data_IF_699260474435
#
_entry.id   IF_699260474435
#
_cell.length_a   1.000
_cell.length_b   1.000
_cell.length_c   1.000
_cell.angle_alpha   90.00
_cell.angle_beta   90.00
_cell.angle_gamma   90.00
#
_symmetry.space_group_name_H-M   'P 1'
#
loop_
_entity.id
_entity.type
_entity.pdbx_description
1 polymer ?
#
# COMPACT_ATOMS: atom_id res chain seq x y z
N UNK A 1 -29.80 37.51 25.91
CA UNK A 1 -31.52 37.65 25.56
C UNK A 1 -31.53 36.88 24.19
N UNK A 2 -31.94 35.78 24.16
CA UNK A 2 -33.02 35.10 24.90
C UNK A 2 -33.38 33.82 24.34
N UNK A 3 -32.88 32.77 25.58
CA UNK A 3 -33.61 32.29 26.38
C UNK A 3 -35.02 31.78 25.91
N UNK A 4 -35.62 30.33 25.58
CA UNK A 4 -36.67 29.34 25.22
C UNK A 4 -36.32 27.93 25.29
N UNK A 5 -36.62 27.79 26.95
CA UNK A 5 -36.80 26.48 27.23
C UNK A 5 -38.60 26.11 27.19
N UNK A 6 -38.56 25.30 26.84
CA UNK A 6 -40.02 24.46 26.79
C UNK A 6 -40.13 22.83 27.50
N UNK A 7 -40.56 22.81 28.67
CA UNK A 7 -40.79 21.68 29.45
C UNK A 7 -42.14 20.49 28.57
N UNK A 8 -41.38 19.55 28.94
CA UNK A 8 -42.52 18.15 30.13
C UNK A 8 -44.05 18.33 29.76
N UNK A 9 -44.67 17.12 29.68
CA UNK A 9 -45.87 16.73 30.30
C UNK A 9 -45.91 15.27 29.94
N UNK A 10 -45.77 14.38 30.04
CA UNK A 10 -46.63 13.42 31.60
C UNK A 10 -48.05 13.70 31.29
N UNK A 11 -48.80 11.75 31.49
CA UNK A 11 -49.79 11.87 31.87
C UNK A 11 -49.98 10.04 31.14
N UNK A 12 -49.85 8.63 32.30
CA UNK A 12 -50.91 8.37 33.37
C UNK A 12 -51.82 7.80 32.86
N UNK A 13 -52.36 6.52 33.07
CA UNK A 13 -52.93 5.60 33.67
C UNK A 13 -53.75 4.76 32.96
N UNK A 14 -54.36 3.38 32.51
CA UNK A 14 -55.32 2.64 32.43
C UNK A 14 -54.86 1.49 32.65
N UNK A 15 -55.86 0.78 33.92
CA UNK A 15 -55.58 -0.69 34.75
C UNK A 15 -56.38 -1.49 33.98
N UNK A 16 -56.32 -2.23 33.14
CA UNK A 16 -57.39 -3.28 33.39
C UNK A 16 -57.08 -4.96 33.62
N UNK A 17 -57.55 -5.24 34.66
CA UNK A 17 -57.41 -6.79 35.24
C UNK A 17 -58.58 -7.84 34.56
N UNK A 18 -58.21 -8.76 34.27
CA UNK A 18 -59.14 -9.57 33.96
C UNK A 18 -58.66 -11.07 33.93
N UNK A 19 -58.57 -12.20 34.83
CA UNK A 19 -58.72 -13.79 34.83
C UNK A 19 -58.20 -14.65 33.45
N UNK A 20 -57.16 -15.47 34.00
CA UNK A 20 -56.91 -16.69 33.66
C UNK A 20 -58.35 -17.58 33.46
N UNK A 21 -57.92 -18.91 32.70
CA UNK A 21 -58.44 -20.00 33.02
C UNK A 21 -57.22 -20.82 32.81
N UNK A 22 -56.88 -21.85 33.72
CA UNK A 22 -56.66 -23.08 33.51
C UNK A 22 -56.89 -23.92 32.51
N UNK A 23 -55.57 -24.83 32.07
CA UNK A 23 -55.81 -25.84 31.20
C UNK A 23 -54.80 -26.82 31.24
N UNK A 24 -54.62 -27.71 31.91
CA UNK A 24 -53.78 -29.24 31.23
C UNK A 24 -52.44 -29.13 31.08
N UNK A 25 -51.61 -29.65 30.88
CA UNK A 25 -50.13 -30.21 30.69
C UNK A 25 -50.35 -30.97 29.56
N UNK A 26 -49.05 -30.21 29.08
CA UNK A 26 -48.30 -31.51 27.80
C UNK A 26 -47.12 -31.30 27.97
N UNK A 27 -46.34 -31.98 28.50
CA UNK A 27 -45.08 -32.20 28.62
C UNK A 27 -44.30 -32.51 27.54
N UNK A 28 -43.69 -31.37 26.80
CA UNK A 28 -42.80 -31.07 25.72
C UNK A 28 -41.66 -31.50 25.74
N UNK A 29 -40.95 -32.68 25.50
CA UNK A 29 -39.84 -32.73 25.45
C UNK A 29 -38.48 -32.08 24.67
N UNK A 30 -38.27 -31.14 25.01
CA UNK A 30 -37.08 -29.56 24.46
C UNK A 30 -35.84 -30.90 24.02
N UNK A 31 -35.44 -31.87 22.92
CA UNK A 31 -34.43 -32.06 22.65
C UNK A 31 -33.55 -30.81 22.05
N UNK A 32 -33.01 -30.30 23.06
CA UNK A 32 -31.84 -29.31 22.98
C UNK A 32 -30.66 -30.30 22.35
N UNK A 33 -30.53 -30.03 20.90
CA UNK A 33 -29.16 -30.26 19.62
C UNK A 33 -28.50 -29.41 19.90
N UNK A 34 -27.48 -29.92 20.56
CA UNK A 34 -26.17 -29.08 21.11
C UNK A 34 -25.71 -29.36 19.56
N UNK A 35 -25.28 -28.03 18.33
CA UNK A 35 -24.83 -28.20 16.86
C UNK A 35 -23.40 -27.67 17.78
N UNK A 36 -22.68 -28.86 18.23
CA UNK A 36 -21.10 -28.82 18.08
C UNK A 36 -20.77 -28.03 16.91
N UNK A 37 -20.44 -26.70 16.93
CA UNK A 37 -19.55 -26.31 15.69
C UNK A 37 -17.93 -26.46 15.76
N UNK A 38 -17.70 -27.27 15.19
CA UNK A 38 -16.07 -28.03 15.64
C UNK A 38 -15.51 -26.11 15.60
N UNK A 39 -14.70 -25.44 17.14
CA UNK A 39 -14.32 -24.68 16.62
C UNK A 39 -12.98 -24.70 15.95
N UNK A 40 -12.76 -24.61 14.36
CA UNK A 40 -11.39 -24.53 13.88
C UNK A 40 -10.45 -23.34 14.89
N UNK A 41 -9.71 -23.86 15.25
CA UNK A 41 -8.54 -22.95 16.34
C UNK A 41 -8.04 -22.28 14.98
N UNK A 42 -7.70 -21.17 14.73
CA UNK A 42 -6.42 -20.26 13.58
C UNK A 42 -5.20 -21.19 13.62
N UNK A 43 -4.68 -21.72 15.04
CA UNK A 43 -3.79 -22.54 15.56
C UNK A 43 -3.09 -23.77 14.55
N UNK A 44 -4.10 -24.51 14.15
CA UNK A 44 -4.73 -25.88 13.68
C UNK A 44 -3.83 -25.76 12.13
N UNK A 45 -3.83 -24.51 11.34
CA UNK A 45 -3.98 -24.73 9.92
C UNK A 45 -2.55 -24.43 9.82
N UNK A 46 -1.29 -23.95 10.67
CA UNK A 46 -0.17 -23.48 10.34
C UNK A 46 0.69 -25.13 10.66
N UNK A 47 0.25 -25.96 10.85
CA UNK A 47 1.12 -27.15 11.59
C UNK A 47 1.42 -28.01 10.35
N UNK A 48 1.14 -28.25 8.67
CA UNK A 48 1.24 -28.23 7.58
C UNK A 48 2.36 -28.05 6.45
N UNK A 49 2.68 -26.67 6.38
CA UNK A 49 3.13 -26.09 5.70
C UNK A 49 4.79 -25.58 5.69
N UNK A 50 5.67 -25.57 5.18
CA UNK A 50 7.11 -24.77 5.13
C UNK A 50 6.99 -23.44 5.23
N UNK A 51 7.50 -22.83 5.98
CA UNK A 51 7.64 -21.45 5.62
C UNK A 51 9.40 -21.18 4.61
N UNK A 52 8.91 -20.02 3.46
CA UNK A 52 10.52 -19.39 2.81
C UNK A 52 11.27 -18.98 4.28
N UNK A 53 11.01 -18.14 4.59
CA UNK A 53 11.66 -17.69 5.63
C UNK A 53 10.70 -17.38 7.09
N UNK A 54 11.55 -17.03 7.97
CA UNK A 54 10.85 -17.07 9.00
C UNK A 54 11.91 -16.12 10.36
N UNK A 55 11.13 -15.06 10.63
CA UNK A 55 12.10 -13.97 11.41
C UNK A 55 11.40 -14.63 12.50
N UNK A 56 12.33 -14.72 13.73
CA UNK A 56 11.99 -14.53 15.19
C UNK A 56 12.86 -13.88 16.39
N UNK A 57 12.23 -13.86 17.22
CA UNK A 57 12.06 -12.82 18.62
C UNK A 57 12.03 -11.52 18.19
N UNK A 58 11.30 -10.85 17.26
CA UNK A 58 11.09 -10.13 16.97
C UNK A 58 10.01 -9.21 17.57
N UNK A 59 10.46 -7.48 17.87
CA UNK A 59 9.35 -6.69 18.78
C UNK A 59 8.27 -6.35 17.13
N UNK A 60 7.25 -6.87 17.28
CA UNK A 60 6.54 -6.55 15.52
C UNK A 60 5.69 -5.27 15.96
N UNK A 61 6.08 -4.18 14.81
CA UNK A 61 4.87 -3.15 14.43
C UNK A 61 4.43 -3.22 13.29
N UNK A 62 3.28 -3.68 13.32
CA UNK A 62 2.30 -4.21 12.26
C UNK A 62 1.99 -2.64 11.14
N UNK A 63 1.87 -1.13 11.87
CA UNK A 63 1.73 -0.12 10.88
C UNK A 63 -0.19 0.02 11.59
N UNK A 64 -0.82 -0.69 12.17
CA UNK A 64 -2.35 -0.56 12.81
C UNK A 64 -1.93 0.80 13.80
N UNK A 65 -1.34 1.40 14.11
CA UNK A 65 -1.18 2.05 15.23
C UNK A 65 -1.20 1.84 16.80
N UNK A 66 -1.32 0.59 16.79
CA UNK A 66 -1.14 -0.43 17.98
C UNK A 66 0.30 -0.54 18.84
N UNK A 67 0.81 -0.23 19.88
CA UNK A 67 2.02 -0.69 20.13
C UNK A 67 2.61 -2.02 19.88
N UNK A 68 3.76 -1.79 19.73
CA UNK A 68 4.55 -3.29 19.92
C UNK A 68 4.03 -4.14 20.35
N UNK A 69 4.59 -5.80 19.74
CA UNK A 69 4.50 -6.85 20.50
C UNK A 69 5.26 -8.03 20.47
N UNK A 70 5.45 -8.83 21.36
CA UNK A 70 6.65 -9.78 20.94
C UNK A 70 6.00 -11.07 19.84
N UNK A 71 6.71 -11.41 18.48
CA UNK A 71 6.61 -12.76 17.81
C UNK A 71 7.34 -12.54 16.36
N UNK A 72 7.10 -13.21 16.27
CA UNK A 72 7.44 -14.53 14.93
C UNK A 72 7.00 -13.89 13.70
N UNK A 73 7.63 -14.29 12.53
CA UNK A 73 6.94 -13.59 11.25
C UNK A 73 7.12 -14.74 9.98
N UNK A 74 6.16 -14.89 9.55
CA UNK A 74 6.57 -16.66 8.73
C UNK A 74 6.01 -15.68 7.26
N UNK A 75 7.01 -16.30 6.35
CA UNK A 75 6.72 -15.23 5.09
C UNK A 75 6.66 -16.77 4.15
N UNK A 76 5.81 -16.78 2.93
CA UNK A 76 5.73 -18.16 2.25
C UNK A 76 5.23 -17.36 1.17
N UNK A 77 6.11 -17.95 -0.46
CA UNK A 77 5.71 -17.06 -1.68
C UNK A 77 5.87 -15.71 -1.33
N UNK A 78 7.06 -14.91 -0.82
CA UNK A 78 6.94 -13.66 -1.18
C UNK A 78 5.68 -13.24 0.23
N UNK A 79 5.10 -13.74 0.59
CA UNK A 79 3.91 -13.25 1.57
C UNK A 79 3.91 -13.41 3.07
N UNK A 80 3.79 -12.62 3.56
CA UNK A 80 3.13 -12.60 5.00
C UNK A 80 1.96 -13.36 5.09
N UNK A 81 2.60 -15.04 5.77
CA UNK A 81 1.80 -16.12 5.89
C UNK A 81 1.10 -16.42 7.55
N UNK A 82 1.87 -15.99 7.98
CA UNK A 82 1.11 -16.15 9.65
C UNK A 82 2.42 -14.99 10.47
N UNK A 83 1.85 -14.78 11.88
CA UNK A 83 2.23 -13.86 12.97
C UNK A 83 2.46 -14.31 14.35
N UNK A 84 3.27 -14.82 14.55
CA UNK A 84 2.78 -14.92 16.34
C UNK A 84 3.94 -15.77 16.76
N UNK A 85 3.98 -17.37 17.53
CA UNK A 85 4.70 -18.11 17.91
C UNK A 85 5.04 -19.56 16.48
N UNK A 86 6.13 -19.32 15.92
CA UNK A 86 6.47 -20.18 14.91
C UNK A 86 8.28 -20.55 14.90
N UNK A 87 8.48 -20.69 16.55
CA UNK A 87 9.80 -21.40 16.82
C UNK A 87 10.16 -22.41 15.91
N UNK A 88 8.51 -23.53 16.13
CA UNK A 88 9.14 -25.08 15.99
C UNK A 88 8.18 -25.06 14.00
N UNK A 89 8.09 -24.04 13.74
CA UNK A 89 7.40 -24.12 12.44
C UNK A 89 8.09 -24.86 11.69
N UNK A 90 7.97 -25.52 10.60
CA UNK A 90 9.40 -26.04 9.39
C UNK A 90 9.40 -24.49 8.40
N UNK A 91 10.95 -24.59 8.05
CA UNK A 91 11.42 -23.39 7.40
C UNK A 91 12.66 -23.30 6.88
N UNK A 92 12.77 -22.96 5.94
CA UNK A 92 14.31 -22.95 4.97
C UNK A 92 15.17 -22.36 5.49
N UNK A 93 14.72 -21.13 5.67
CA UNK A 93 15.80 -19.72 6.39
C UNK A 93 15.11 -19.17 7.75
N UNK A 94 16.05 -18.88 7.99
CA UNK A 94 15.58 -18.15 9.71
C UNK A 94 16.81 -16.65 9.52
N UNK A 95 15.93 -16.10 10.14
CA UNK A 95 17.01 -14.55 10.58
C UNK A 95 16.44 -14.44 12.06
N UNK A 96 17.14 -14.37 12.83
CA UNK A 96 16.79 -13.82 14.48
C UNK A 96 16.88 -12.28 14.72
N UNK A 97 15.97 -11.88 14.96
CA UNK A 97 15.90 -10.17 15.38
C UNK A 97 16.68 -10.03 16.28
N UNK A 98 16.69 -10.48 17.56
CA UNK A 98 17.45 -10.48 18.70
C UNK A 98 16.29 -9.49 19.47
N UNK A 99 15.61 -9.19 19.43
CA UNK A 99 14.74 -8.53 19.89
C UNK A 99 14.74 -6.21 18.92
N UNK A 100 15.00 -6.15 17.82
CA UNK A 100 15.00 -5.45 17.09
C UNK A 100 13.62 -5.73 16.74
N UNK A 101 13.15 -4.69 16.02
CA UNK A 101 12.01 -3.92 15.16
C UNK A 101 11.83 -4.46 14.09
N UNK A 102 10.87 -4.88 14.14
CA UNK A 102 10.06 -5.47 12.56
C UNK A 102 8.87 -4.94 12.20
N UNK A 103 9.03 -4.25 11.04
CA UNK A 103 8.32 -3.72 10.76
C UNK A 103 8.20 -3.32 9.41
N UNK A 104 6.88 -3.11 8.63
CA UNK A 104 6.77 -2.71 6.96
C UNK A 104 7.72 -1.98 6.41
N UNK A 105 8.57 -2.38 5.38
CA UNK A 105 9.51 -0.76 4.89
C UNK A 105 8.66 -0.12 4.59
N UNK A 106 9.57 1.19 4.71
CA UNK A 106 9.15 2.58 4.85
C UNK A 106 8.66 2.50 3.49
N UNK A 107 7.96 3.74 3.26
CA UNK A 107 7.28 4.41 1.84
C UNK A 107 7.83 5.67 1.72
N UNK A 108 8.89 5.71 0.96
CA UNK A 108 9.30 7.22 0.40
C UNK A 108 8.22 7.67 -0.67
N UNK A 109 7.50 8.84 -0.32
CA UNK A 109 6.49 9.37 -1.11
C UNK A 109 7.16 10.73 -1.61
N UNK A 110 8.12 10.94 -1.57
CA UNK A 110 9.06 12.68 -2.37
C UNK A 110 10.33 12.09 -2.78
N UNK A 111 10.52 10.93 -3.14
CA UNK A 111 11.48 10.00 -3.79
C UNK A 111 12.09 11.07 -5.32
N UNK A 112 13.33 11.09 -5.38
CA UNK A 112 13.81 11.75 -6.25
C UNK A 112 15.34 11.05 -7.39
N UNK A 113 14.57 9.61 -7.40
CA UNK A 113 16.06 8.79 -7.58
C UNK A 113 15.80 8.53 -9.25
N UNK A 114 14.49 8.77 -10.32
CA UNK A 114 14.39 8.35 -11.19
C UNK A 114 16.02 8.20 -12.45
N UNK A 115 16.50 9.29 -12.18
CA UNK A 115 17.79 8.45 -13.19
C UNK A 115 19.04 7.69 -12.33
N UNK A 116 19.25 8.52 -10.72
CA UNK A 116 20.19 7.14 -10.09
C UNK A 116 19.63 5.94 -10.14
N UNK A 117 18.56 5.29 -9.91
CA UNK A 117 18.43 4.12 -9.79
C UNK A 117 18.64 3.04 -10.82
N UNK A 118 18.93 4.33 -11.94
CA UNK A 118 19.60 3.64 -13.81
C UNK A 118 20.77 3.79 -13.61
N UNK A 119 21.80 3.96 -12.56
CA UNK A 119 22.89 4.17 -12.36
C UNK A 119 23.65 3.20 -11.31
N UNK A 120 22.68 3.08 -10.31
CA UNK A 120 23.15 2.10 -8.73
C UNK A 120 21.59 1.72 -8.68
N UNK A 121 21.27 0.64 -9.48
CA UNK A 121 19.61 -0.20 -9.14
C UNK A 121 19.36 -0.49 -7.98
N UNK A 122 20.61 -1.23 -6.84
CA UNK A 122 20.16 -1.76 -5.94
C UNK A 122 20.05 -0.60 -4.81
N UNK A 123 20.23 0.38 -4.90
CA UNK A 123 19.36 1.73 -4.13
C UNK A 123 20.04 2.05 -2.50
N UNK A 124 21.06 1.65 -2.47
CA UNK A 124 21.74 1.40 -1.21
C UNK A 124 21.37 2.17 -0.16
N UNK A 125 21.10 3.41 -0.30
CA UNK A 125 21.14 4.70 0.05
C UNK A 125 19.43 4.77 1.10
N UNK A 126 18.49 4.18 0.21
CA UNK A 126 17.32 3.80 0.68
C UNK A 126 17.14 2.72 1.31
N UNK A 127 17.73 1.38 0.65
CA UNK A 127 17.50 0.23 2.10
C UNK A 127 18.09 0.37 3.04
N UNK A 128 19.30 0.81 2.98
CA UNK A 128 20.11 0.83 4.38
C UNK A 128 19.14 1.88 5.53
N UNK A 129 18.20 2.54 5.11
CA UNK A 129 17.21 3.39 5.86
C UNK A 129 15.93 2.87 5.88
N UNK A 130 15.65 1.62 5.31
CA UNK A 130 14.27 0.29 5.86
C UNK A 130 13.84 0.72 4.50
N UNK A 131 13.71 2.13 3.41
CA UNK A 131 12.82 2.76 2.31
C UNK A 131 12.56 0.94 1.41
N UNK A 132 11.48 0.49 1.21
CA UNK A 132 11.32 -0.58 0.29
C UNK A 132 10.56 -0.28 -0.51
N UNK A 133 9.80 1.29 -0.59
CA UNK A 133 9.16 1.56 -1.65
C UNK A 133 9.20 2.98 -2.38
N UNK A 134 9.55 3.66 -3.39
CA UNK A 134 10.28 5.19 -3.32
C UNK A 134 8.28 5.27 -4.83
N UNK A 135 8.31 6.68 -4.81
CA UNK A 135 7.07 7.52 -4.96
C UNK A 135 7.92 8.44 -5.42
N UNK A 136 8.02 9.06 -7.16
CA UNK A 136 8.59 9.97 -7.81
C UNK A 136 7.93 10.80 -8.28
N UNK A 137 8.06 11.82 -8.83
CA UNK A 137 7.68 12.40 -10.00
C UNK A 137 6.61 13.39 -9.66
N UNK A 138 6.55 14.10 -8.61
CA UNK A 138 5.59 14.93 -7.95
C UNK A 138 5.79 16.53 -8.59
N UNK A 139 6.53 16.85 -9.16
CA UNK A 139 6.82 18.45 -10.10
C UNK A 139 7.36 17.81 -11.20
N UNK A 140 8.54 17.13 -11.60
CA UNK A 140 8.89 16.89 -12.77
C UNK A 140 9.07 15.42 -12.87
N UNK A 141 8.33 14.96 -14.00
CA UNK A 141 8.80 13.36 -14.02
C UNK A 141 9.92 13.03 -14.97
N UNK A 142 10.35 11.61 -15.43
CA UNK A 142 11.19 11.20 -15.82
C UNK A 142 10.39 10.99 -17.20
N UNK A 143 9.34 11.00 -17.44
CA UNK A 143 8.93 10.93 -19.00
C UNK A 143 7.24 11.91 -18.50
N UNK A 144 5.90 12.28 -19.44
CA UNK A 144 7.16 12.34 -20.83
C UNK A 144 7.69 13.36 -20.95
N UNK A 145 8.36 12.53 -22.27
CA UNK A 145 9.74 12.95 -22.52
C UNK A 145 9.38 13.69 -24.63
N UNK A 146 9.73 14.72 -24.40
CA UNK A 146 10.20 14.77 -26.43
C UNK A 146 11.57 15.32 -26.01
N UNK A 147 12.02 15.56 -27.63
CA UNK A 147 13.44 16.11 -28.20
C UNK A 147 13.50 17.49 -27.47
N UNK A 148 12.71 18.19 -27.13
CA UNK A 148 12.94 19.44 -27.00
C UNK A 148 13.61 19.36 -25.17
N UNK A 149 13.04 18.52 -24.33
CA UNK A 149 12.83 18.53 -22.88
C UNK A 149 14.50 17.95 -22.62
N UNK A 150 14.83 16.43 -23.77
CA UNK A 150 15.95 15.78 -24.00
C UNK A 150 16.82 16.69 -23.92
N UNK A 151 16.87 17.62 -25.00
CA UNK A 151 18.18 18.58 -25.26
C UNK A 151 18.14 19.70 -23.88
N UNK A 152 17.28 20.40 -23.91
CA UNK A 152 16.81 20.83 -22.17
C UNK A 152 17.68 20.90 -21.14
N UNK A 153 17.25 19.28 -20.57
CA UNK A 153 17.77 18.45 -19.40
C UNK A 153 19.22 17.53 -19.80
N UNK A 154 20.13 18.08 -21.17
CA UNK A 154 20.93 17.37 -21.61
C UNK A 154 22.44 17.31 -20.25
N UNK A 155 22.57 18.26 -19.68
CA UNK A 155 23.34 18.43 -18.46
C UNK A 155 22.87 17.85 -17.26
N UNK A 156 21.69 17.45 -17.21
CA UNK A 156 21.30 16.29 -16.10
C UNK A 156 21.59 15.02 -16.63
N UNK A 157 21.29 14.82 -17.75
CA UNK A 157 21.55 13.28 -18.29
C UNK A 157 23.18 12.84 -18.40
N UNK A 158 23.61 13.54 -18.79
CA UNK A 158 24.95 13.83 -18.86
C UNK A 158 26.02 13.43 -17.58
N UNK A 159 25.02 14.37 -16.06
CA UNK A 159 25.72 14.26 -15.05
C UNK A 159 25.62 12.73 -13.97
N UNK A 160 24.73 12.58 -14.69
CA UNK A 160 24.47 10.82 -14.26
C UNK A 160 24.80 9.80 -15.17
N UNK A 161 25.63 10.25 -16.14
CA UNK A 161 26.09 9.23 -17.68
C UNK A 161 24.61 8.32 -18.11
N UNK A 162 23.66 9.08 -18.05
CA UNK A 162 21.99 8.11 -18.40
C UNK A 162 22.16 8.67 -20.03
N UNK A 163 21.88 8.15 -20.82
CA UNK A 163 20.87 8.65 -22.07
C UNK A 163 19.93 7.96 -22.26
N UNK A 164 18.68 8.69 -22.34
CA UNK A 164 17.31 8.28 -22.55
C UNK A 164 17.10 8.16 -23.86
N UNK A 165 16.56 6.65 -24.02
CA UNK A 165 16.21 5.82 -24.40
C UNK A 165 14.82 5.76 -24.56
N UNK A 166 14.01 5.83 -23.72
CA UNK A 166 12.76 6.13 -23.86
C UNK A 166 11.73 7.69 -23.47
N UNK A 167 10.45 7.74 -24.07
CA UNK A 167 9.95 8.65 -24.50
C UNK A 167 8.16 8.74 -23.04
N UNK A 168 8.13 7.48 -23.14
CA UNK A 168 6.59 7.15 -22.19
C UNK A 168 7.15 6.40 -20.50
N UNK A 169 6.32 6.54 -19.84
CA UNK A 169 6.78 5.48 -18.46
C UNK A 169 6.61 4.09 -19.10
N UNK A 170 5.73 4.15 -19.26
CA UNK A 170 6.32 2.69 -20.13
C UNK A 170 7.57 1.70 -20.02
N UNK A 171 7.59 2.45 -21.31
CA UNK A 171 9.51 2.50 -21.73
C UNK A 171 10.60 2.55 -20.56
N UNK A 172 10.09 3.95 -19.59
CA UNK A 172 11.02 3.95 -18.88
C UNK A 172 10.96 2.52 -17.61
N UNK A 173 9.60 2.54 -17.37
CA UNK A 173 9.37 1.15 -16.78
C UNK A 173 10.04 -0.28 -17.03
N UNK A 174 10.10 -0.46 -18.52
CA UNK A 174 10.06 -1.94 -19.17
C UNK A 174 11.75 -1.60 -19.04
N UNK A 175 12.55 -0.44 -19.29
CA UNK A 175 13.79 -0.48 -18.89
C UNK A 175 14.92 -1.08 -17.09
N UNK A 176 13.80 -0.13 -16.35
CA UNK A 176 14.26 -0.33 -15.11
C UNK A 176 13.86 -1.93 -14.41
N UNK A 177 12.85 -2.04 -14.73
CA UNK A 177 12.12 -3.85 -14.97
C UNK A 177 13.50 -4.60 -15.50
N UNK A 178 13.83 -4.50 -17.14
CA UNK A 178 15.06 -5.42 -17.21
C UNK A 178 16.23 -4.98 -16.52
N UNK A 179 16.76 -4.29 -16.01
CA UNK A 179 17.93 -3.76 -15.27
C UNK A 179 17.93 -4.24 -13.91
N UNK A 180 16.38 -4.88 -13.20
CA UNK A 180 16.07 -4.90 -12.02
C UNK A 180 16.31 -3.88 -10.84
N UNK A 181 15.89 -4.03 -10.03
CA UNK A 181 15.53 -2.42 -9.21
C UNK A 181 15.83 -3.55 -7.80
N UNK A 182 16.01 -2.53 -6.66
CA UNK A 182 16.32 -3.36 -5.11
C UNK A 182 14.73 -3.00 -4.41
N UNK A 183 14.20 -1.83 -5.17
CA UNK A 183 12.99 -1.72 -4.50
C UNK A 183 11.74 -1.17 -5.57
N UNK A 184 11.13 -1.35 -4.37
CA UNK A 184 9.38 -0.73 -5.18
C UNK A 184 9.39 0.45 -5.70
N UNK A 185 8.87 0.97 -7.09
CA UNK A 185 8.94 2.09 -7.70
C UNK A 185 7.71 2.53 -8.43
N UNK A 186 7.50 3.80 -8.13
CA UNK A 186 6.39 4.37 -8.55
C UNK A 186 6.39 6.09 -8.73
N UNK A 187 5.63 6.43 -9.73
CA UNK A 187 5.88 8.19 -10.06
C UNK A 187 4.51 8.37 -10.40
N UNK A 188 4.24 9.66 -10.41
CA UNK A 188 3.44 10.65 -10.54
C UNK A 188 3.98 10.96 -12.08
N UNK A 189 2.87 11.82 -12.65
CA UNK A 189 3.56 12.33 -13.86
C UNK A 189 2.92 13.61 -12.92
N UNK A 190 4.15 14.95 -13.66
CA UNK A 190 4.44 15.93 -13.03
C UNK A 190 3.92 16.87 -13.79
N UNK A 191 3.34 17.77 -13.27
CA UNK A 191 2.24 19.03 -14.20
C UNK A 191 3.24 19.58 -14.58
N UNK A 192 4.76 19.92 -14.27
CA UNK A 192 5.83 20.73 -15.18
C UNK A 192 6.15 20.17 -16.63
N UNK A 193 5.98 18.26 -15.99
CA UNK A 193 6.85 17.68 -17.05
C UNK A 193 5.81 17.90 -18.69
N UNK A 194 4.35 18.47 -18.36
CA UNK A 194 2.81 18.02 -18.99
C UNK A 194 3.17 19.19 -19.47
N UNK A 195 3.32 20.73 -18.96
CA UNK A 195 3.66 21.04 -19.15
C UNK A 195 4.72 21.69 -20.11
N UNK A 196 6.03 21.46 -20.08
CA UNK A 196 7.26 21.40 -20.97
C UNK A 196 7.18 20.74 -21.98
N UNK A 197 6.24 19.88 -21.85
CA UNK A 197 5.71 18.94 -23.23
C UNK A 197 4.81 19.85 -24.39
N UNK A 198 3.98 20.80 -24.10
CA UNK A 198 3.35 21.53 -24.64
C UNK A 198 3.88 22.94 -24.75
N UNK A 199 4.54 23.19 -24.12
CA UNK A 199 5.07 24.94 -23.99
C UNK A 199 6.46 24.68 -23.96
N UNK A 200 7.06 23.92 -23.64
CA UNK A 200 8.44 24.54 -23.26
C UNK A 200 8.93 25.17 -22.05
N UNK A 201 9.89 25.62 -22.20
CA UNK A 201 10.14 26.24 -20.75
C UNK A 201 9.63 27.87 -20.84
N UNK A 202 8.49 28.24 -21.62
CA UNK A 202 8.57 29.29 -21.54
C UNK A 202 6.94 29.78 -20.50
N UNK A 203 7.80 30.89 -20.10
CA UNK A 203 6.80 31.56 -18.80
C UNK A 203 5.47 32.56 -19.67
N UNK A 204 4.49 31.54 -19.65
CA UNK A 204 3.18 32.47 -19.91
C UNK A 204 2.29 31.52 -20.01
N UNK A 205 0.73 31.92 -20.33
CA UNK A 205 -0.30 30.41 -19.77
C UNK A 205 -0.32 30.27 -20.78
N UNK A 206 -1.22 28.94 -21.09
CA UNK A 206 -1.97 28.00 -22.23
C UNK A 206 -2.41 28.44 -22.83
N UNK A 207 -2.47 28.40 -23.93
CA UNK A 207 -4.09 28.85 -24.86
C UNK A 207 -4.99 27.62 -24.49
N UNK A 208 -6.16 27.69 -25.06
CA UNK A 208 -7.12 26.59 -24.42
C UNK A 208 -7.24 25.30 -25.39
N UNK A 209 -6.44 25.54 -26.39
CA UNK A 209 -6.27 23.93 -27.14
C UNK A 209 -4.73 23.24 -26.65
N UNK A 210 -3.67 24.09 -26.09
CA UNK A 210 -2.33 23.72 -25.42
C UNK A 210 -2.76 23.21 -24.28
N UNK A 211 -4.07 23.96 -22.98
CA UNK A 211 -4.48 23.41 -22.54
C UNK A 211 -4.63 21.86 -22.06
N UNK A 212 -5.96 21.87 -23.40
CA UNK A 212 -6.41 20.73 -23.65
C UNK A 212 -5.65 19.51 -24.04
N UNK A 213 -4.51 19.95 -24.76
CA UNK A 213 -3.22 18.90 -25.26
C UNK A 213 -2.67 18.41 -23.87
N UNK A 214 -2.61 19.06 -22.98
CA UNK A 214 -1.85 18.80 -21.04
C UNK A 214 -2.49 17.95 -20.79
N UNK A 215 -3.85 18.54 -20.63
CA UNK A 215 -5.48 17.30 -19.84
C UNK A 215 -5.06 15.67 -20.95
N UNK A 216 -4.88 15.95 -22.11
CA UNK A 216 -4.82 14.78 -22.41
C UNK A 216 -3.72 13.91 -22.16
N UNK A 217 -2.42 14.41 -22.52
CA UNK A 217 -1.01 13.43 -21.45
C UNK A 217 -1.14 13.28 -20.25
N UNK A 218 -2.04 14.03 -19.56
CA UNK A 218 -2.15 13.91 -18.30
C UNK A 218 -3.16 12.68 -17.90
N UNK A 219 -4.11 12.23 -18.95
CA UNK A 219 -4.88 11.38 -18.95
C UNK A 219 -4.19 10.18 -19.51
N UNK A 220 -3.65 9.91 -20.54
CA UNK A 220 -2.69 9.30 -21.23
C UNK A 220 -1.65 8.35 -19.85
N UNK A 221 -0.62 8.65 -19.56
CA UNK A 221 -0.06 8.62 -18.71
C UNK A 221 -1.14 7.87 -17.42
N UNK A 222 -1.85 8.25 -16.84
CA UNK A 222 -2.91 7.87 -15.53
C UNK A 222 -3.52 6.74 -16.32
N UNK A 223 -3.70 6.53 -17.26
CA UNK A 223 -3.99 5.19 -17.30
C UNK A 223 -3.15 3.72 -17.38
N UNK A 224 -2.13 4.50 -17.84
CA UNK A 224 -0.40 3.34 -18.08
C UNK A 224 -0.24 2.44 -16.49
N UNK A 225 -0.30 4.19 -15.44
CA UNK A 225 -0.48 3.93 -14.42
C UNK A 225 -1.14 2.75 -13.77
N UNK A 226 -2.19 2.31 -13.82
CA UNK A 226 -3.31 1.56 -13.60
C UNK A 226 -3.18 0.38 -13.92
N UNK A 227 -2.17 0.01 -15.06
CA UNK A 227 -1.88 -1.58 -15.70
C UNK A 227 -1.01 -2.02 -14.73
N UNK A 228 0.04 -1.30 -14.62
CA UNK A 228 1.85 -1.41 -13.96
C UNK A 228 2.00 -1.35 -12.48
N UNK A 229 1.03 -1.96 -11.68
CA UNK A 229 1.06 -2.59 -10.55
C UNK A 229 2.00 -4.19 -10.96
N UNK A 230 3.35 -3.53 -10.60
CA UNK A 230 4.40 -4.93 -11.50
C UNK A 230 4.33 -5.52 -10.13
N UNK A 231 3.93 -6.98 -9.79
CA UNK A 231 4.43 -7.64 -8.97
C UNK A 231 6.31 -7.63 -9.13
N UNK A 232 7.15 -7.33 -7.88
CA UNK A 232 8.22 -7.61 -7.64
C UNK A 232 8.62 -9.22 -7.68
N UNK A 233 8.99 -9.54 -9.20
CA UNK A 233 9.85 -10.71 -8.94
C UNK A 233 10.86 -10.80 -8.03
N UNK A 234 11.08 -11.17 -6.67
CA UNK A 234 12.74 -11.39 -6.33
C UNK A 234 13.10 -12.74 -6.97
#
# INVERSE_FOLDING_TARGET
MTDGSIESESTARGQGAARSPRATGATRATLLLALLWPAVSPAAQAAGERFDLVIVHGRIIDGTGSPWYSGDLGIRDGRIAAIGNLEKAARARTIDAHGEVVAPGFIDMLGQSELSILVEPRVPSKIFQGVTTEITGEGNSVAPLNDFIIQSDRKVYEHYGVTPDWRTLRQYFARIEKQGIGINFATYIGATSVRRMVLGDEDRQPTPEQLDEMKRLAVMVGVVHKAGLLPLQG
#
